data_IF_221229815145
#
_entry.id   IF_221229815145
#
_cell.length_a   1.000
_cell.length_b   1.000
_cell.length_c   1.000
_cell.angle_alpha   90.00
_cell.angle_beta   90.00
_cell.angle_gamma   90.00
#
_symmetry.space_group_name_H-M   'P 1'
#
loop_
_entity.id
_entity.type
_entity.pdbx_description
1 polymer ?
#
# COMPACT_ATOMS: atom_id res chain seq x y z
N UNK A 1 -47.73 -23.16 -39.63
CA UNK A 1 -47.83 -23.54 -40.53
C UNK A 1 -46.72 -22.87 -41.66
N UNK A 2 -45.55 -23.65 -42.69
CA UNK A 2 -44.66 -22.94 -43.02
C UNK A 2 -43.31 -22.49 -42.61
N UNK A 3 -42.54 -22.96 -41.87
CA UNK A 3 -41.17 -23.63 -43.10
C UNK A 3 -40.59 -22.52 -43.09
N UNK A 4 -39.03 -22.16 -42.67
CA UNK A 4 -37.32 -23.32 -42.63
C UNK A 4 -36.60 -22.61 -43.48
N UNK A 5 -35.81 -22.42 -43.03
CA UNK A 5 -34.03 -22.94 -43.42
C UNK A 5 -33.57 -21.90 -44.04
N UNK A 6 -32.06 -21.49 -43.72
CA UNK A 6 -30.82 -21.62 -44.17
C UNK A 6 -29.73 -20.66 -43.52
N UNK A 7 -28.75 -21.58 -42.57
CA UNK A 7 -27.65 -22.01 -43.07
C UNK A 7 -26.74 -22.00 -44.03
N UNK A 8 -25.29 -21.05 -43.24
CA UNK A 8 -23.50 -21.26 -43.86
C UNK A 8 -23.28 -20.96 -43.01
N UNK A 9 -22.38 -21.22 -42.35
CA UNK A 9 -21.06 -22.27 -42.46
C UNK A 9 -20.23 -21.28 -43.76
N UNK A 10 -18.58 -21.02 -42.62
CA UNK A 10 -17.39 -20.25 -43.61
C UNK A 10 -16.63 -20.05 -42.47
N UNK A 11 -15.48 -20.99 -41.82
CA UNK A 11 -13.95 -21.13 -42.44
C UNK A 11 -13.06 -20.07 -41.61
N UNK A 12 -12.08 -20.51 -41.35
CA UNK A 12 -10.76 -20.56 -40.75
C UNK A 12 -10.16 -21.13 -41.40
N UNK A 13 -8.38 -21.04 -41.63
CA UNK A 13 -7.46 -20.83 -41.02
C UNK A 13 -6.55 -20.00 -41.36
N UNK A 14 -5.36 -19.60 -40.61
CA UNK A 14 -3.61 -19.55 -40.84
C UNK A 14 -2.59 -18.56 -40.41
N UNK A 15 -2.14 -18.78 -39.22
CA UNK A 15 -0.97 -19.47 -38.87
C UNK A 15 0.29 -18.06 -39.67
N UNK A 16 0.98 -18.21 -38.83
CA UNK A 16 2.92 -18.08 -38.66
C UNK A 16 2.97 -17.88 -37.51
N UNK A 17 4.56 -18.82 -37.56
CA UNK A 17 5.41 -18.77 -36.71
C UNK A 17 6.37 -18.12 -36.48
N UNK A 18 7.30 -16.90 -35.77
CA UNK A 18 8.70 -16.76 -35.94
C UNK A 18 9.02 -16.20 -34.85
N UNK A 19 10.04 -17.42 -33.79
CA UNK A 19 11.35 -17.67 -33.56
C UNK A 19 12.34 -16.16 -34.08
N UNK A 20 12.87 -15.61 -32.57
CA UNK A 20 14.13 -14.88 -32.67
C UNK A 20 14.80 -14.87 -30.97
N UNK A 21 15.74 -15.86 -30.81
CA UNK A 21 16.48 -15.93 -29.93
C UNK A 21 17.97 -16.00 -30.86
N UNK A 22 18.85 -16.65 -30.75
CA UNK A 22 19.69 -15.93 -28.89
C UNK A 22 21.30 -15.21 -29.34
N UNK A 23 21.70 -15.35 -28.02
CA UNK A 23 23.33 -14.54 -28.33
C UNK A 23 23.69 -13.62 -27.46
N UNK A 24 24.20 -13.42 -26.24
CA UNK A 24 25.25 -13.64 -25.32
C UNK A 24 27.10 -13.11 -26.27
N UNK A 25 27.36 -12.52 -25.40
CA UNK A 25 29.28 -12.43 -25.56
C UNK A 25 29.07 -11.25 -24.38
N UNK A 26 29.76 -11.68 -23.05
CA UNK A 26 31.42 -11.56 -22.61
C UNK A 26 31.92 -11.00 -23.46
N UNK A 27 33.11 -10.44 -22.46
CA UNK A 27 34.52 -10.14 -22.27
C UNK A 27 35.04 -8.37 -22.84
N UNK A 28 35.16 -7.69 -21.92
CA UNK A 28 36.18 -7.27 -21.41
C UNK A 28 36.78 -6.85 -20.57
N UNK A 29 37.53 -8.10 -19.82
CA UNK A 29 39.08 -7.09 -18.94
C UNK A 29 39.86 -6.16 -19.36
N UNK A 30 39.95 -5.01 -19.12
CA UNK A 30 41.82 -4.83 -19.22
C UNK A 30 42.11 -4.12 -18.53
N UNK A 31 42.94 -4.42 -17.47
CA UNK A 31 44.51 -3.81 -17.01
C UNK A 31 44.81 -2.16 -16.74
N UNK A 32 44.85 -1.61 -15.60
CA UNK A 32 45.08 -0.94 -15.55
C UNK A 32 46.60 -0.84 -13.75
N UNK A 33 47.42 -1.66 -13.64
CA UNK A 33 48.75 -1.34 -12.82
C UNK A 33 49.78 -0.58 -13.48
N UNK A 34 50.00 0.57 -12.60
CA UNK A 34 51.48 0.97 -12.71
C UNK A 34 51.09 2.09 -11.67
N UNK A 35 51.80 1.80 -10.21
CA UNK A 35 52.78 2.19 -9.66
C UNK A 35 53.48 3.25 -9.81
N UNK A 36 54.11 4.00 -8.96
CA UNK A 36 54.85 5.17 -8.35
C UNK A 36 54.65 6.19 -7.63
N UNK A 37 55.37 6.56 -6.49
CA UNK A 37 56.66 6.29 -6.08
C UNK A 37 56.52 6.60 -5.00
N UNK A 38 57.40 6.34 -3.32
CA UNK A 38 58.57 5.80 -3.09
C UNK A 38 59.24 7.96 -2.51
N UNK A 39 59.23 7.71 -1.23
CA UNK A 39 59.90 8.70 -0.90
C UNK A 39 60.81 8.22 0.46
N UNK A 40 61.75 8.18 0.17
CA UNK A 40 63.26 7.56 1.02
C UNK A 40 63.69 9.35 1.84
N UNK A 41 64.07 8.71 3.11
CA UNK A 41 64.31 10.18 3.41
C UNK A 41 65.75 9.00 4.48
N UNK A 42 67.25 9.72 4.28
CA UNK A 42 68.32 9.18 5.00
C UNK A 42 68.48 9.24 6.26
N UNK A 43 69.00 8.45 7.33
CA UNK A 43 69.86 9.29 8.41
C UNK A 43 71.15 8.74 8.19
N UNK A 44 71.33 10.85 8.14
CA UNK A 44 72.07 11.11 8.78
C UNK A 44 72.99 10.61 10.29
N UNK A 45 74.16 10.45 10.17
CA UNK A 45 74.97 9.85 11.42
C UNK A 45 75.20 10.79 12.41
N UNK A 46 74.28 10.92 13.71
CA UNK A 46 75.24 11.86 14.57
C UNK A 46 75.83 10.62 15.54
N UNK A 47 77.17 10.70 15.72
CA UNK A 47 77.60 10.01 16.95
C UNK A 47 77.94 10.80 17.88
N UNK A 48 77.89 9.95 19.61
CA UNK A 48 78.37 10.50 20.75
C UNK A 48 77.28 11.20 21.44
N UNK A 49 76.57 10.70 22.33
CA UNK A 49 76.80 10.15 23.66
C UNK A 49 75.84 9.49 24.52
N UNK A 50 76.09 8.75 24.78
CA UNK A 50 75.45 7.28 25.52
C UNK A 50 75.80 7.35 26.93
N UNK A 51 75.04 8.84 27.60
CA UNK A 51 75.43 8.77 29.11
C UNK A 51 74.01 8.48 30.20
N UNK A 52 75.03 7.54 30.97
CA UNK A 52 74.46 6.66 31.64
C UNK A 52 72.83 7.29 32.54
N UNK A 53 72.36 6.78 31.45
CA UNK A 53 70.70 6.43 31.80
C UNK A 53 69.96 5.48 31.71
N UNK A 54 70.39 4.74 30.61
CA UNK A 54 70.55 3.04 30.23
C UNK A 54 70.64 1.89 31.28
N UNK A 55 71.26 2.11 32.29
CA UNK A 55 71.42 0.95 33.37
C UNK A 55 70.73 1.14 34.64
N UNK A 56 69.83 2.37 34.63
CA UNK A 56 68.95 2.42 35.87
C UNK A 56 67.31 1.70 35.52
N UNK A 57 67.00 1.43 34.03
CA UNK A 57 65.74 0.65 33.43
C UNK A 57 65.79 -0.77 33.40
N UNK A 58 66.10 -1.93 33.55
CA UNK A 58 67.15 -2.97 33.54
C UNK A 58 66.53 -3.42 34.76
N UNK A 59 66.00 -2.68 35.67
CA UNK A 59 65.68 -3.33 36.99
C UNK A 59 63.88 -3.58 37.48
N UNK A 60 63.38 -2.71 36.43
CA UNK A 60 61.73 -2.64 36.60
C UNK A 60 60.82 -1.82 35.46
N UNK A 61 61.29 -2.15 34.11
CA UNK A 61 60.72 -2.09 32.93
C UNK A 61 60.09 -2.65 32.34
N UNK A 62 60.20 -4.30 32.93
CA UNK A 62 59.53 -5.21 32.28
C UNK A 62 58.56 -5.17 32.70
N UNK A 63 58.07 -5.16 34.02
CA UNK A 63 56.57 -5.17 34.41
C UNK A 63 55.33 -3.87 33.92
N UNK A 64 56.13 -2.55 34.01
CA UNK A 64 55.59 -1.67 33.49
C UNK A 64 54.79 -1.63 31.79
N UNK A 65 56.03 -1.93 30.89
CA UNK A 65 55.91 -2.44 29.85
C UNK A 65 54.62 -3.58 29.42
N UNK A 66 54.66 -4.46 30.32
CA UNK A 66 53.85 -5.89 30.37
C UNK A 66 52.12 -5.14 30.71
N UNK A 67 52.18 -4.23 31.32
CA UNK A 67 50.81 -3.54 32.14
C UNK A 67 50.51 -2.35 30.90
N UNK A 68 50.87 -1.59 30.18
CA UNK A 68 50.39 -0.69 29.28
C UNK A 68 50.63 -1.42 27.95
N UNK A 69 51.20 -2.61 27.40
CA UNK A 69 50.67 -3.29 26.48
C UNK A 69 49.19 -3.92 26.79
N UNK A 70 49.04 -4.41 28.45
CA UNK A 70 47.65 -4.75 28.44
C UNK A 70 46.57 -4.24 28.44
N UNK A 71 46.68 -2.94 29.31
CA UNK A 71 45.98 -1.76 28.74
C UNK A 71 45.74 -1.22 27.27
N UNK A 72 47.00 -1.04 26.31
CA UNK A 72 46.84 -0.67 25.04
C UNK A 72 45.93 -2.33 24.16
N UNK A 73 46.20 -3.21 24.83
CA UNK A 73 45.31 -4.31 23.77
C UNK A 73 44.24 -4.31 24.26
N UNK A 74 43.49 -3.48 26.02
CA UNK A 74 42.01 -3.92 25.95
C UNK A 74 41.42 -2.58 25.36
N UNK A 75 42.06 -1.65 25.28
CA UNK A 75 41.39 -0.41 24.76
C UNK A 75 41.38 -0.58 23.32
N UNK A 76 42.45 -1.09 22.51
CA UNK A 76 42.14 -1.42 21.08
C UNK A 76 40.99 -2.21 20.69
N UNK A 77 41.35 -3.36 21.25
CA UNK A 77 39.78 -4.64 21.21
C UNK A 77 38.60 -4.05 21.60
N UNK A 78 38.42 -2.49 23.13
CA UNK A 78 36.85 -2.05 23.15
C UNK A 78 36.96 -1.24 21.94
N UNK A 79 37.44 -0.27 21.00
CA UNK A 79 37.53 0.37 20.02
C UNK A 79 37.16 -0.79 18.37
N UNK A 80 37.73 -1.64 18.57
CA UNK A 80 37.74 -2.49 17.20
C UNK A 80 36.16 -3.12 17.52
N UNK A 81 35.60 -3.73 18.81
CA UNK A 81 34.13 -3.99 19.30
C UNK A 81 33.42 -2.68 18.53
N UNK A 82 33.97 -1.90 19.50
CA UNK A 82 32.60 -0.43 18.94
C UNK A 82 32.62 -0.11 17.20
N UNK A 83 33.78 0.02 16.79
CA UNK A 83 33.91 -0.21 15.45
C UNK A 83 32.92 -1.24 14.51
N UNK A 84 32.69 -2.40 15.14
CA UNK A 84 32.48 -3.87 14.60
C UNK A 84 30.61 -3.37 14.96
N UNK A 85 30.63 -2.70 16.02
CA UNK A 85 28.72 -2.84 16.46
C UNK A 85 28.34 -1.55 15.95
N UNK A 86 28.48 -0.64 15.39
CA UNK A 86 28.40 0.56 14.28
C UNK A 86 28.66 -0.38 12.88
N UNK A 87 29.74 -0.53 12.21
CA UNK A 87 29.66 -1.60 11.25
C UNK A 87 28.38 -2.20 11.08
N UNK A 88 27.75 -3.61 12.16
CA UNK A 88 26.42 -4.37 11.68
C UNK A 88 25.30 -3.52 12.35
N UNK A 89 25.58 -2.55 12.84
CA UNK A 89 24.17 -1.15 12.64
C UNK A 89 23.95 -0.58 11.41
N UNK A 90 24.97 -0.31 10.84
CA UNK A 90 25.37 0.17 9.56
C UNK A 90 24.67 -0.59 8.20
N UNK A 91 24.82 -2.00 8.53
CA UNK A 91 24.50 -2.89 7.88
C UNK A 91 23.06 -3.00 7.82
N UNK A 92 22.44 -3.39 9.19
CA UNK A 92 21.21 -3.54 9.52
C UNK A 92 20.31 -2.02 8.73
N UNK A 93 20.98 -1.20 8.85
CA UNK A 93 19.95 -0.13 8.48
C UNK A 93 19.89 -0.55 6.89
N UNK A 94 21.23 -0.30 6.26
CA UNK A 94 21.22 -0.96 4.74
C UNK A 94 20.01 -1.54 4.89
N UNK A 95 20.03 -2.43 5.30
CA UNK A 95 18.88 -3.92 4.72
C UNK A 95 17.69 -3.35 4.83
N UNK A 96 17.71 -2.52 5.90
CA UNK A 96 15.79 -2.43 6.29
C UNK A 96 15.93 -1.62 5.10
N UNK A 97 16.48 -0.54 4.91
CA UNK A 97 16.35 0.27 3.57
C UNK A 97 16.21 0.33 2.42
N UNK A 98 16.94 -1.04 2.04
CA UNK A 98 16.68 -2.45 1.16
C UNK A 98 15.27 -2.59 1.15
N UNK A 99 14.95 -3.45 1.92
CA UNK A 99 14.17 -3.89 1.79
C UNK A 99 12.67 -3.21 2.16
N UNK A 100 12.33 -1.81 2.55
CA UNK A 100 11.69 -0.74 2.35
C UNK A 100 11.50 -0.15 0.92
N UNK A 101 12.40 -0.20 0.33
CA UNK A 101 12.89 0.38 -1.20
C UNK A 101 12.12 -0.97 -2.13
N UNK A 102 12.40 -2.27 -1.61
CA UNK A 102 11.99 -3.23 -2.77
C UNK A 102 10.05 -3.84 -2.46
N UNK A 103 9.85 -3.26 -0.96
CA UNK A 103 8.29 -3.34 -0.69
C UNK A 103 7.96 -2.08 -1.54
N UNK A 104 8.12 -0.66 -1.59
CA UNK A 104 7.13 0.63 -2.06
C UNK A 104 7.63 -0.11 -3.31
N UNK A 105 8.56 -0.50 -4.43
CA UNK A 105 8.53 -0.86 -5.45
C UNK A 105 8.01 -2.02 -6.01
N UNK A 106 7.53 -2.89 -5.00
CA UNK A 106 6.40 -4.23 -5.35
C UNK A 106 5.44 -3.49 -5.25
N UNK A 107 4.70 -2.61 -4.10
CA UNK A 107 3.73 -2.15 -4.28
C UNK A 107 3.78 -1.40 -5.22
N UNK A 108 4.50 -0.09 -5.64
CA UNK A 108 4.18 0.34 -7.43
C UNK A 108 3.84 -0.36 -8.58
N UNK A 109 4.33 -1.56 -8.71
CA UNK A 109 4.34 -2.80 -9.57
C UNK A 109 2.87 -3.20 -9.68
N UNK A 110 2.30 -3.55 -8.59
CA UNK A 110 1.26 -3.73 -8.44
C UNK A 110 0.26 -2.86 -8.21
N UNK A 111 -0.36 -1.71 -8.05
CA UNK A 111 -1.13 -0.72 -8.19
C UNK A 111 -0.77 -0.09 -9.44
N UNK A 112 -0.04 -0.14 -10.64
CA UNK A 112 0.35 -0.20 -11.94
C UNK A 112 -0.55 -1.34 -12.84
N UNK A 113 0.11 -2.45 -12.28
CA UNK A 113 -0.45 -3.66 -12.98
C UNK A 113 -1.94 -3.67 -12.36
N UNK A 114 -2.61 -3.05 -11.30
CA UNK A 114 -4.51 -3.26 -11.34
C UNK A 114 -4.74 -1.91 -12.06
N UNK A 115 -4.03 -0.81 -12.10
CA UNK A 115 -4.77 0.31 -13.13
C UNK A 115 -4.82 -0.38 -14.37
N UNK A 116 -3.84 -1.19 -14.90
CA UNK A 116 -3.85 -1.52 -16.09
C UNK A 116 -5.01 -2.46 -15.84
N UNK A 117 -4.69 -3.38 -15.75
CA UNK A 117 -6.50 -4.48 -15.29
C UNK A 117 -7.37 -3.57 -15.66
N UNK A 118 -7.44 -3.02 -14.69
CA UNK A 118 -8.79 -1.81 -14.44
C UNK A 118 -9.01 -0.48 -15.99
N UNK A 119 -8.31 -0.17 -15.94
CA UNK A 119 -8.42 0.29 -17.88
C UNK A 119 -8.94 -0.76 -18.82
N UNK A 120 -8.20 -2.22 -19.04
CA UNK A 120 -8.87 -2.92 -19.60
C UNK A 120 -9.94 -3.52 -19.94
N UNK A 121 -11.04 -3.22 -18.79
CA UNK A 121 -12.10 -3.55 -18.10
C UNK A 121 -13.04 -2.23 -18.92
N UNK A 122 -13.11 -1.19 -19.17
CA UNK A 122 -13.62 0.10 -19.33
C UNK A 122 -14.47 -0.25 -20.59
N UNK A 123 -14.01 -0.71 -21.43
CA UNK A 123 -14.45 -1.34 -23.18
C UNK A 123 -15.64 -2.45 -22.54
N UNK A 124 -15.28 -3.13 -21.89
CA UNK A 124 -16.66 -4.27 -21.28
C UNK A 124 -17.57 -3.59 -20.96
N UNK A 125 -17.41 -3.24 -19.67
CA UNK A 125 -18.12 -2.04 -18.85
C UNK A 125 -19.31 -1.01 -19.65
N UNK A 126 -18.64 -0.64 -21.06
CA UNK A 126 -19.18 0.60 -21.64
C UNK A 126 -19.94 0.02 -22.75
N UNK A 127 -19.78 -1.06 -23.74
CA UNK A 127 -19.70 -1.95 -24.88
C UNK A 127 -19.78 -3.05 -24.70
N UNK A 128 -19.73 -3.67 -23.55
CA UNK A 128 -19.83 -5.42 -23.47
C UNK A 128 -21.78 -5.82 -23.70
N UNK A 129 -22.03 -6.82 -23.75
CA UNK A 129 -22.93 -7.96 -23.57
C UNK A 129 -23.25 -7.56 -22.28
N UNK A 130 -25.04 -7.58 -21.60
CA UNK A 130 -25.72 -7.89 -20.20
C UNK A 130 -24.27 -8.20 -19.30
N UNK A 131 -23.84 -9.53 -19.62
CA UNK A 131 -22.94 -10.30 -18.85
C UNK A 131 -21.80 -10.22 -18.60
N UNK A 132 -20.74 -9.36 -20.01
CA UNK A 132 -19.50 -8.87 -20.17
C UNK A 132 -19.51 -7.67 -19.08
N UNK A 133 -20.40 -6.60 -19.32
CA UNK A 133 -20.98 -5.62 -17.96
C UNK A 133 -20.99 -6.04 -17.11
N UNK A 134 -21.48 -6.69 -16.14
CA UNK A 134 -21.81 -7.07 -14.74
C UNK A 134 -20.28 -8.08 -14.33
N UNK A 135 -19.81 -9.23 -15.10
CA UNK A 135 -18.67 -9.85 -15.38
C UNK A 135 -17.43 -8.28 -14.92
N UNK A 136 -17.46 -7.32 -15.70
CA UNK A 136 -16.58 -6.29 -15.68
C UNK A 136 -16.75 -5.58 -14.61
N UNK A 137 -17.81 -5.24 -14.58
CA UNK A 137 -18.25 -4.27 -12.80
C UNK A 137 -17.54 -4.80 -11.77
N UNK A 138 -17.58 -6.48 -11.28
CA UNK A 138 -17.41 -7.34 -10.25
C UNK A 138 -16.09 -7.21 -10.25
N UNK A 139 -15.22 -7.31 -11.49
CA UNK A 139 -13.97 -7.31 -11.68
C UNK A 139 -13.35 -5.93 -10.94
N UNK A 140 -13.95 -4.72 -11.86
CA UNK A 140 -13.59 -3.17 -10.83
C UNK A 140 -13.82 -3.35 -9.61
N UNK A 141 -14.61 -4.10 -9.06
CA UNK A 141 -15.06 -3.98 -7.81
C UNK A 141 -13.68 -4.31 -6.75
N UNK A 142 -13.25 -5.61 -7.33
CA UNK A 142 -11.67 -5.72 -6.53
C UNK A 142 -10.57 -5.03 -7.01
N UNK A 143 -10.61 -3.93 -7.62
CA UNK A 143 -8.88 -3.80 -8.68
C UNK A 143 -9.05 -2.12 -7.88
N UNK A 144 -10.26 -1.69 -8.09
CA UNK A 144 -10.56 -0.03 -8.35
C UNK A 144 -11.65 -0.16 -8.01
N UNK A 145 -12.16 0.24 -6.74
CA UNK A 145 -13.21 1.02 -6.00
C UNK A 145 -13.83 2.16 -6.85
N UNK A 146 -13.34 2.98 -6.91
CA UNK A 146 -13.13 4.28 -7.33
C UNK A 146 -13.70 4.21 -8.98
N UNK A 147 -13.19 3.59 -9.71
CA UNK A 147 -13.86 3.38 -11.40
C UNK A 147 -15.31 2.58 -10.98
N UNK A 148 -15.28 1.28 -9.76
CA UNK A 148 -16.63 0.63 -9.74
C UNK A 148 -17.86 1.35 -9.32
N UNK A 149 -17.76 2.31 -8.23
CA UNK A 149 -18.25 3.33 -7.84
C UNK A 149 -19.05 3.95 -8.64
N UNK A 150 -17.92 5.12 -9.84
CA UNK A 150 -18.69 5.42 -11.05
C UNK A 150 -18.92 5.29 -11.98
N UNK A 151 -18.31 3.77 -12.99
CA UNK A 151 -18.90 2.92 -13.73
C UNK A 151 -20.63 2.32 -13.48
N UNK A 152 -20.97 2.03 -11.96
CA UNK A 152 -22.14 1.48 -11.44
C UNK A 152 -22.97 2.91 -11.77
N UNK A 153 -22.78 4.02 -11.36
CA UNK A 153 -23.33 5.17 -11.29
C UNK A 153 -24.03 5.21 -12.51
N UNK A 154 -23.35 5.27 -13.73
CA UNK A 154 -22.99 5.51 -15.33
C UNK A 154 -24.66 4.59 -15.52
N UNK A 155 -23.99 3.09 -15.45
CA UNK A 155 -24.47 1.76 -15.68
C UNK A 155 -26.01 1.95 -14.72
N UNK A 156 -26.27 2.23 -13.77
CA UNK A 156 -27.56 2.16 -13.22
C UNK A 156 -28.48 3.49 -13.47
N UNK A 157 -28.12 4.67 -13.85
CA UNK A 157 -29.04 5.43 -14.75
C UNK A 157 -28.84 5.87 -16.32
N UNK A 158 -28.09 4.76 -17.00
CA UNK A 158 -27.99 5.53 -18.07
C UNK A 158 -28.05 4.12 -18.92
N UNK A 159 -28.00 2.87 -18.77
CA UNK A 159 -27.92 1.58 -19.50
C UNK A 159 -29.58 1.51 -19.78
N UNK A 160 -29.51 0.61 -21.24
CA UNK A 160 -30.64 0.99 -21.93
C UNK A 160 -31.71 -0.72 -21.46
N UNK A 161 -31.11 -1.55 -20.46
CA UNK A 161 -31.19 -2.85 -20.36
C UNK A 161 -32.09 -2.58 -18.79
N UNK A 162 -32.99 -2.66 -18.21
CA UNK A 162 -33.66 -2.06 -17.05
C UNK A 162 -33.24 -3.68 -16.03
N UNK A 163 -32.54 -4.98 -16.53
CA UNK A 163 -31.95 -5.68 -15.98
C UNK A 163 -30.80 -5.34 -15.21
N UNK A 164 -29.75 -4.93 -16.34
CA UNK A 164 -28.25 -4.43 -15.59
C UNK A 164 -28.98 -3.01 -14.78
N UNK A 165 -29.64 -1.87 -15.18
CA UNK A 165 -29.78 -0.49 -14.10
C UNK A 165 -30.18 -2.06 -12.27
N UNK A 166 -31.37 -2.75 -12.55
CA UNK A 166 -31.46 -2.82 -11.36
C UNK A 166 -30.59 -3.64 -10.60
N UNK A 167 -30.03 -4.59 -10.99
CA UNK A 167 -28.63 -5.52 -10.85
C UNK A 167 -27.43 -4.50 -10.23
N UNK A 168 -27.15 -3.52 -10.68
CA UNK A 168 -26.09 -2.91 -10.55
C UNK A 168 -27.19 -1.46 -9.66
N UNK A 169 -28.02 -0.93 -9.52
CA UNK A 169 -28.88 -0.52 -8.26
C UNK A 169 -28.93 -1.25 -6.94
N UNK A 170 -28.84 -2.24 -7.42
CA UNK A 170 -28.62 -3.57 -5.47
C UNK A 170 -27.34 -3.59 -5.43
N UNK A 171 -26.52 -3.82 -6.08
CA UNK A 171 -25.03 -3.63 -5.90
C UNK A 171 -24.59 -2.40 -5.20
N UNK A 172 -24.98 -1.12 -5.74
CA UNK A 172 -24.56 0.15 -5.11
C UNK A 172 -25.15 -0.01 -4.04
N UNK A 173 -26.37 -0.48 -3.23
CA UNK A 173 -26.83 -0.86 -1.68
C UNK A 173 -26.11 -1.52 -0.98
N UNK A 174 -25.65 -2.96 -2.01
CA UNK A 174 -25.22 -4.07 -1.18
C UNK A 174 -23.49 -3.31 -0.55
N UNK A 175 -22.69 -3.25 -1.96
CA UNK A 175 -21.50 -2.88 -1.39
C UNK A 175 -21.22 -1.40 -1.68
N UNK A 176 -21.43 -0.26 -1.91
CA UNK A 176 -21.69 1.47 -1.81
C UNK A 176 -21.25 2.08 -0.65
N UNK A 177 -20.55 2.98 -0.28
CA UNK A 177 -20.58 3.97 0.34
C UNK A 177 -21.31 5.14 0.61
N UNK A 178 -21.17 5.62 1.61
CA UNK A 178 -21.72 6.93 1.94
C UNK A 178 -22.03 8.15 0.58
N UNK A 179 -20.71 7.80 -0.55
CA UNK A 179 -20.67 8.27 -1.58
C UNK A 179 -21.47 8.01 -2.40
N UNK A 180 -21.94 6.89 -2.91
CA UNK A 180 -23.26 5.97 -3.85
C UNK A 180 -24.92 6.64 -3.12
N UNK A 181 -24.73 7.17 -1.96
CA UNK A 181 -25.99 7.84 -1.40
C UNK A 181 -26.97 8.77 -2.44
N UNK A 182 -25.85 9.67 -2.77
CA UNK A 182 -26.62 10.80 -3.83
C UNK A 182 -27.05 10.26 -5.17
N UNK A 183 -26.31 8.97 -5.25
CA UNK A 183 -25.79 8.49 -6.35
C UNK A 183 -27.78 7.98 -6.51
N UNK A 184 -28.19 7.29 -5.41
CA UNK A 184 -29.43 6.32 -5.49
C UNK A 184 -30.66 7.23 -4.98
N UNK A 185 -30.24 8.54 -3.99
CA UNK A 185 -31.20 9.67 -4.34
C UNK A 185 -31.89 9.98 -5.43
N UNK A 186 -30.73 10.20 -6.49
CA UNK A 186 -30.91 10.82 -7.54
C UNK A 186 -32.16 9.67 -8.86
N UNK A 187 -31.61 8.48 -8.73
CA UNK A 187 -32.40 7.67 -8.96
C UNK A 187 -33.09 7.09 -8.99
N UNK A 188 -33.89 7.45 -7.49
CA UNK A 188 -35.21 7.77 -6.49
C UNK A 188 -36.05 8.76 -7.78
N UNK A 189 -35.58 9.86 -7.69
CA UNK A 189 -36.47 10.95 -8.46
C UNK A 189 -36.64 11.02 -9.80
N UNK A 190 -35.43 10.10 -10.37
CA UNK A 190 -35.23 10.50 -12.04
C UNK A 190 -35.00 9.22 -12.83
N UNK A 191 -35.16 8.31 -11.86
CA UNK A 191 -34.81 6.89 -12.34
C UNK A 191 -35.71 6.69 -13.80
N UNK A 192 -34.91 5.77 -14.85
CA UNK A 192 -36.40 5.68 -16.15
C UNK A 192 -37.44 4.75 -16.03
N UNK A 193 -37.53 3.72 -14.83
CA UNK A 193 -38.68 3.47 -14.73
C UNK A 193 -39.46 3.22 -13.49
N UNK A 194 -40.42 2.87 -13.17
CA UNK A 194 -40.82 3.28 -11.47
C UNK A 194 -40.24 2.09 -10.72
N UNK A 195 -39.58 0.78 -11.46
CA UNK A 195 -39.13 -0.60 -10.73
C UNK A 195 -37.40 0.07 -10.57
N UNK A 196 -36.63 0.71 -11.68
CA UNK A 196 -35.54 1.50 -10.94
C UNK A 196 -35.40 2.42 -9.60
N UNK A 197 -36.84 3.05 -9.53
CA UNK A 197 -36.90 4.14 -8.39
C UNK A 197 -37.11 3.60 -7.20
N UNK A 198 -38.10 2.00 -7.67
CA UNK A 198 -38.08 1.55 -6.04
C UNK A 198 -36.94 0.25 -5.78
N UNK A 199 -36.02 0.01 -6.67
CA UNK A 199 -35.11 -0.46 -5.80
C UNK A 199 -33.65 0.67 -5.70
N UNK A 200 -33.50 2.05 -6.11
CA UNK A 200 -32.86 2.70 -5.72
C UNK A 200 -33.21 3.13 -3.89
N UNK A 201 -34.73 3.09 -3.86
CA UNK A 201 -35.30 3.47 -2.67
C UNK A 201 -34.34 2.68 -1.71
N UNK A 202 -34.77 0.73 -2.29
CA UNK A 202 -34.48 -0.60 -1.37
C UNK A 202 -32.69 -0.24 -1.14
N UNK A 203 -32.18 -0.17 -1.82
CA UNK A 203 -30.45 0.23 -1.71
C UNK A 203 -29.94 1.14 -0.61
N UNK A 204 -31.03 2.52 -1.05
CA UNK A 204 -30.77 3.43 -0.09
C UNK A 204 -30.99 2.98 1.74
N UNK A 205 -32.03 2.90 1.60
CA UNK A 205 -32.72 2.00 2.79
C UNK A 205 -31.34 1.08 3.43
N UNK A 206 -30.81 0.38 2.70
CA UNK A 206 -30.09 -0.52 2.76
C UNK A 206 -28.62 -0.10 3.38
N UNK A 207 -28.15 0.96 3.27
CA UNK A 207 -27.23 1.97 3.40
C UNK A 207 -27.83 3.29 5.43
N UNK A 208 -28.47 3.24 5.03
CA UNK A 208 -28.98 3.19 5.98
C UNK A 208 -29.09 2.60 7.25
N UNK A 209 -29.77 1.29 6.78
CA UNK A 209 -29.57 0.10 8.38
C UNK A 209 -28.18 0.00 8.68
N UNK A 210 -27.37 -0.15 7.28
CA UNK A 210 -25.86 -0.34 7.69
C UNK A 210 -25.37 0.78 8.85
N UNK A 211 -25.77 2.12 8.36
CA UNK A 211 -25.56 3.01 9.57
C UNK A 211 -25.93 3.20 10.89
N UNK A 212 -26.55 2.88 11.23
CA UNK A 212 -27.58 3.06 12.55
C UNK A 212 -27.07 1.51 12.67
N UNK A 213 -26.78 0.29 12.31
CA UNK A 213 -26.43 -1.08 13.02
C UNK A 213 -25.14 -0.29 13.54
N UNK A 214 -23.91 -0.06 12.84
CA UNK A 214 -22.72 0.22 13.00
C UNK A 214 -22.92 1.31 14.10
N UNK A 215 -23.73 2.27 14.17
CA UNK A 215 -23.79 3.47 15.17
C UNK A 215 -24.46 2.74 16.39
N UNK A 216 -24.73 1.58 16.50
CA UNK A 216 -26.02 1.15 17.65
C UNK A 216 -24.74 0.29 18.76
N UNK A 217 -24.50 -0.39 17.93
CA UNK A 217 -23.43 -1.09 17.95
C UNK A 217 -21.78 -0.09 18.85
N UNK A 218 -21.50 0.59 18.16
CA UNK A 218 -20.05 1.42 18.25
C UNK A 218 -20.45 2.57 19.73
N UNK A 219 -21.88 2.33 19.79
CA UNK A 219 -22.57 3.41 21.12
C UNK A 219 -22.30 2.23 22.50
N UNK A 220 -22.89 0.87 22.22
CA UNK A 220 -23.24 -0.01 23.54
C UNK A 220 -21.52 -0.20 23.68
N UNK A 221 -20.33 -0.52 22.73
CA UNK A 221 -19.06 -0.45 22.82
C UNK A 221 -18.28 0.70 24.07
N UNK A 222 -19.01 1.85 23.46
CA UNK A 222 -18.10 3.58 23.70
C UNK A 222 -18.82 3.19 25.39
N UNK A 223 -19.81 2.85 25.72
CA UNK A 223 -20.43 3.23 27.18
C UNK A 223 -19.67 2.34 27.47
N UNK A 224 -19.16 1.17 27.47
CA UNK A 224 -18.61 0.00 28.84
C UNK A 224 -16.77 -0.05 28.15
N UNK A 225 -16.73 1.35 27.69
CA UNK A 225 -15.26 1.79 27.98
C UNK A 225 -14.44 0.70 27.01
N UNK A 226 -14.96 0.24 26.07
CA UNK A 226 -14.65 -0.74 24.96
C UNK A 226 -13.88 -0.07 23.42
N UNK A 227 -12.84 0.50 23.96
CA UNK A 227 -12.55 1.99 23.20
C UNK A 227 -12.20 1.11 21.48
N UNK A 228 -12.11 0.30 21.67
CA UNK A 228 -11.18 -0.47 20.04
C UNK A 228 -12.08 -1.02 19.07
N UNK A 229 -13.10 -1.85 20.40
CA UNK A 229 -14.41 -2.34 19.63
C UNK A 229 -15.42 -1.08 19.18
N UNK A 230 -15.77 -0.11 19.82
CA UNK A 230 -15.82 1.33 19.82
C UNK A 230 -15.56 2.06 18.51
N UNK A 231 -14.41 2.18 18.51
CA UNK A 231 -13.35 2.73 17.33
C UNK A 231 -13.75 1.88 16.45
N UNK A 232 -13.77 0.44 15.90
CA UNK A 232 -13.90 -0.57 14.12
C UNK A 232 -15.51 0.13 14.12
N UNK A 233 -16.49 -0.25 15.12
CA UNK A 233 -17.62 0.12 14.67
C UNK A 233 -17.66 1.51 14.12
N UNK A 234 -17.61 2.36 15.24
CA UNK A 234 -17.61 4.09 14.62
C UNK A 234 -16.91 4.02 13.13
N UNK A 235 -15.62 3.78 12.86
CA UNK A 235 -15.02 3.80 11.54
C UNK A 235 -15.81 3.09 10.42
N UNK A 236 -16.41 1.92 10.51
CA UNK A 236 -16.90 1.38 9.38
C UNK A 236 -18.29 2.15 9.23
N UNK A 237 -19.42 3.06 10.30
CA UNK A 237 -20.32 3.90 10.71
C UNK A 237 -20.20 4.81 9.41
N UNK A 238 -18.79 5.29 9.46
CA UNK A 238 -17.85 6.62 8.85
C UNK A 238 -18.18 6.25 7.30
N UNK A 239 -17.96 5.19 7.21
CA UNK A 239 -18.28 4.93 5.71
C UNK A 239 -19.35 5.17 4.82
N UNK A 240 -20.50 5.09 5.74
CA UNK A 240 -21.60 4.98 5.31
C UNK A 240 -22.27 6.30 5.51
N UNK A 241 -21.80 7.38 6.06
CA UNK A 241 -22.32 8.38 5.84
C UNK A 241 -21.84 9.63 4.70
N UNK A 242 -22.74 10.49 4.67
CA UNK A 242 -22.71 11.62 3.81
C UNK A 242 -22.07 12.33 4.12
N UNK A 243 -20.76 13.05 3.71
CA UNK A 243 -19.97 14.58 3.63
C UNK A 243 -21.03 15.38 3.90
N UNK A 244 -22.24 15.06 3.49
CA UNK A 244 -23.30 16.75 4.01
C UNK A 244 -23.56 16.78 5.07
N UNK A 245 -23.56 15.05 6.02
CA UNK A 245 -24.60 14.73 6.99
C UNK A 245 -23.12 15.22 8.36
N UNK A 246 -22.16 15.66 8.14
CA UNK A 246 -21.46 15.52 9.23
C UNK A 246 -20.42 16.43 8.66
N UNK A 247 -19.37 17.35 10.00
CA UNK A 247 -17.90 17.94 9.61
C UNK A 247 -17.44 17.14 9.39
N UNK A 248 -17.00 17.34 7.78
CA UNK A 248 -15.58 16.49 7.40
C UNK A 248 -14.40 16.87 7.92
N UNK A 249 -13.84 17.66 8.39
CA UNK A 249 -12.56 18.10 9.10
C UNK A 249 -12.69 16.78 10.28
N UNK A 250 -13.73 16.74 11.36
CA UNK A 250 -14.20 16.25 12.00
C UNK A 250 -14.31 14.83 11.82
N UNK A 251 -14.26 13.80 10.89
CA UNK A 251 -14.42 13.02 9.97
C UNK A 251 -12.89 12.64 9.92
N UNK A 252 -12.21 13.45 9.10
CA UNK A 252 -10.80 12.83 8.57
C UNK A 252 -10.38 13.37 9.75
N UNK A 253 -9.89 13.72 10.78
CA UNK A 253 -9.44 13.59 12.00
C UNK A 253 -9.96 12.48 12.91
N UNK A 254 -10.93 11.77 13.12
CA UNK A 254 -11.90 10.73 13.69
C UNK A 254 -10.97 9.31 13.23
N UNK A 255 -11.06 9.39 11.82
CA UNK A 255 -10.28 8.46 11.07
C UNK A 255 -9.06 8.08 11.33
N UNK A 256 -7.74 9.98 11.31
CA UNK A 256 -6.53 9.46 11.66
C UNK A 256 -6.08 9.13 12.60
N UNK A 257 -7.20 9.36 13.76
CA UNK A 257 -6.52 8.74 15.13
C UNK A 257 -6.61 6.99 14.94
N UNK A 258 -8.04 6.64 14.81
CA UNK A 258 -8.52 5.39 14.21
C UNK A 258 -7.05 4.70 13.47
N UNK A 259 -6.27 5.17 12.26
CA UNK A 259 -5.82 4.35 11.53
C UNK A 259 -3.96 4.48 12.15
N UNK A 260 -3.85 5.41 13.18
CA UNK A 260 -2.73 5.64 14.17
C UNK A 260 -2.60 4.65 15.24
N UNK A 261 -3.71 4.06 15.79
CA UNK A 261 -3.78 3.39 16.85
C UNK A 261 -4.68 3.73 17.85
N UNK A 262 -4.58 5.54 17.96
CA UNK A 262 -5.45 5.45 18.63
C UNK A 262 -7.14 5.86 19.26
N UNK A 263 -7.15 4.13 19.43
CA UNK A 263 -8.57 3.93 19.17
C UNK A 263 -9.45 4.80 20.28
N UNK A 264 -9.06 4.90 21.61
CA UNK A 264 -9.75 5.71 22.70
C UNK A 264 -10.00 7.00 22.22
N UNK A 265 -8.91 8.21 21.24
CA UNK A 265 -9.19 9.40 20.75
C UNK A 265 -10.30 9.22 19.73
N UNK A 266 -10.22 8.26 18.63
CA UNK A 266 -11.03 8.10 17.97
C UNK A 266 -12.48 7.48 18.34
N UNK A 267 -12.61 6.75 19.15
CA UNK A 267 -13.74 6.57 19.74
C UNK A 267 -14.46 8.19 20.41
N UNK A 268 -13.75 8.70 21.22
CA UNK A 268 -14.58 9.55 21.71
C UNK A 268 -14.65 10.79 20.09
N UNK A 269 -14.01 11.03 19.51
CA UNK A 269 -14.29 11.75 18.21
C UNK A 269 -15.54 11.29 17.82
N UNK A 270 -14.99 9.90 17.31
CA UNK A 270 -16.21 9.55 16.62
C UNK A 270 -17.43 9.81 16.89
N UNK A 271 -17.95 9.47 18.51
CA UNK A 271 -19.27 9.35 19.58
C UNK A 271 -19.39 10.66 19.36
N UNK A 272 -18.83 12.12 19.11
CA UNK A 272 -18.99 13.97 19.85
C UNK A 272 -19.66 13.98 18.21
N UNK A 273 -18.95 13.51 17.14
CA UNK A 273 -19.21 13.56 15.42
C UNK A 273 -21.08 12.69 15.08
N UNK A 274 -21.06 12.01 15.61
CA UNK A 274 -22.32 10.95 15.61
C UNK A 274 -23.44 10.90 16.21
N UNK A 275 -23.02 11.65 17.52
CA UNK A 275 -23.78 12.44 18.22
C UNK A 275 -25.61 12.72 17.93
N UNK A 276 -25.21 13.43 16.45
CA UNK A 276 -26.38 14.33 16.13
C UNK A 276 -27.28 13.65 14.86
N UNK A 277 -26.91 12.87 14.71
CA UNK A 277 -27.14 12.32 13.69
C UNK A 277 -28.78 11.04 14.31
#
# INVERSE_FOLDING_TARGET
MRKESRKSLGEEPTASANRGAPEESQEKESHMAHLGKAMRTEPGAFDQKIDLWGRLIFGFGGLIIGIVGLLFGYLAGVRQQKQSQELNNQQLELTRETEEKRLEFSNSQLNLQKAQFAASLINSVLKGSETERLLALVALEGVDKYLWEKYSEILARYDSDPAVRRQVIEGLGKKGEGTVRQTLITIQEQGKTPADRVEAKRAEANLTSRLKENLHRAKAFFDIGQWKSAADYFYEASKYVDKTQVDGSKLILARSHYEHGGYQEAAVAFNNLFSKL
#
